data_IF_889765159339
#
_entry.id   IF_889765159339
#
_cell.length_a   1.000
_cell.length_b   1.000
_cell.length_c   1.000
_cell.angle_alpha   90.00
_cell.angle_beta   90.00
_cell.angle_gamma   90.00
#
_symmetry.space_group_name_H-M   'P 1'
#
loop_
_entity.id
_entity.type
_entity.pdbx_description
1 polymer ?
#
# COMPACT_ATOMS: atom_id res chain seq x y z
N UNK A 1 4.19 25.11 -12.44
CA UNK A 1 5.20 25.11 -11.39
C UNK A 1 4.53 26.10 -10.38
N UNK A 2 3.96 25.94 -9.37
CA UNK A 2 3.74 26.97 -8.08
C UNK A 2 4.37 26.97 -7.06
N UNK A 3 5.09 27.58 -6.99
CA UNK A 3 6.17 27.76 -5.94
C UNK A 3 5.76 28.89 -5.07
N UNK A 4 5.76 28.53 -3.40
CA UNK A 4 5.37 29.72 -2.68
C UNK A 4 5.96 29.95 -1.45
N UNK A 5 6.46 31.13 -0.99
CA UNK A 5 7.23 30.95 0.42
C UNK A 5 8.80 30.95 0.22
N UNK A 6 9.41 31.04 -1.19
CA UNK A 6 10.17 30.60 -1.36
C UNK A 6 11.28 32.45 -1.95
N UNK A 7 12.14 32.52 -1.52
CA UNK A 7 13.19 33.55 -2.22
C UNK A 7 13.64 33.81 -3.51
N UNK A 8 13.15 34.95 -4.67
CA UNK A 8 13.47 34.87 -5.82
C UNK A 8 14.55 34.34 -6.22
N UNK A 9 16.11 34.31 -5.66
CA UNK A 9 17.12 33.39 -6.40
C UNK A 9 17.23 32.17 -6.35
N UNK A 10 16.16 31.48 -5.02
CA UNK A 10 16.04 29.55 -4.97
C UNK A 10 15.14 29.53 -6.35
N UNK A 11 13.84 30.39 -6.40
CA UNK A 11 13.00 30.23 -7.57
C UNK A 11 13.92 30.07 -9.10
N UNK A 12 14.70 31.13 -9.43
CA UNK A 12 15.73 30.89 -10.42
C UNK A 12 16.76 29.81 -10.40
N UNK A 13 17.14 29.28 -9.70
CA UNK A 13 17.48 28.05 -9.16
C UNK A 13 16.79 26.67 -9.89
N UNK A 14 15.40 26.22 -9.19
CA UNK A 14 14.68 25.98 -9.39
C UNK A 14 13.87 25.21 -10.96
N UNK A 15 13.89 26.85 -11.45
CA UNK A 15 13.19 26.91 -12.97
C UNK A 15 14.69 26.59 -13.92
N UNK A 16 15.62 27.08 -13.32
CA UNK A 16 17.11 26.40 -14.19
C UNK A 16 17.34 25.13 -14.31
N UNK A 17 16.71 24.27 -13.24
CA UNK A 17 16.84 23.29 -13.01
C UNK A 17 15.55 22.51 -14.19
N UNK A 18 14.53 23.29 -13.47
CA UNK A 18 12.91 22.35 -14.52
C UNK A 18 13.65 22.81 -15.95
N UNK A 19 14.31 23.35 -16.70
CA UNK A 19 14.30 23.76 -18.46
C UNK A 19 15.34 23.06 -18.91
N UNK A 20 16.16 22.43 -18.13
CA UNK A 20 17.13 21.16 -18.45
C UNK A 20 16.49 19.80 -19.20
N UNK A 21 15.03 19.54 -18.66
CA UNK A 21 13.88 18.79 -19.37
C UNK A 21 12.91 19.07 -19.55
N UNK A 22 13.05 20.49 -20.88
CA UNK A 22 12.31 21.06 -21.68
C UNK A 22 10.82 21.12 -20.71
N UNK A 23 10.01 20.27 -20.75
CA UNK A 23 8.64 19.93 -19.82
C UNK A 23 7.92 18.86 -20.15
N UNK A 24 7.04 18.49 -18.99
CA UNK A 24 6.42 17.36 -19.20
C UNK A 24 5.57 16.61 -20.02
N UNK A 25 5.39 15.53 -20.91
CA UNK A 25 4.33 14.94 -21.84
C UNK A 25 3.10 15.91 -21.27
N UNK A 26 2.45 16.56 -22.68
CA UNK A 26 0.98 17.43 -22.74
C UNK A 26 -0.09 16.64 -22.29
N UNK A 27 -0.11 15.38 -22.48
CA UNK A 27 -1.28 14.62 -22.17
C UNK A 27 -1.27 14.47 -20.40
N UNK A 28 -0.46 14.40 -19.71
CA UNK A 28 -0.13 14.42 -18.56
C UNK A 28 -0.41 15.51 -17.69
N UNK A 29 -0.12 16.59 -18.21
CA UNK A 29 -0.62 18.48 -17.78
C UNK A 29 -2.24 18.31 -18.35
N UNK A 30 -2.55 17.95 -19.36
CA UNK A 30 -4.10 17.58 -19.27
C UNK A 30 -4.58 16.37 -18.79
N UNK A 31 -4.25 15.76 -17.87
CA UNK A 31 -5.20 15.24 -17.00
C UNK A 31 -4.93 15.62 -15.46
N UNK A 32 -3.42 15.98 -15.72
CA UNK A 32 -3.83 16.89 -14.58
C UNK A 32 -4.48 17.94 -14.04
N UNK A 33 -5.15 19.04 -14.65
CA UNK A 33 -5.82 19.84 -15.14
C UNK A 33 -7.20 19.49 -15.40
N UNK A 34 -7.56 18.12 -15.46
CA UNK A 34 -8.82 17.25 -15.55
C UNK A 34 -8.94 16.71 -14.15
N UNK A 35 -7.99 16.61 -13.57
CA UNK A 35 -7.72 16.07 -11.81
C UNK A 35 -8.33 17.21 -11.15
N UNK A 36 -7.55 18.60 -11.07
CA UNK A 36 -8.08 19.16 -10.42
C UNK A 36 -9.37 20.39 -10.58
N UNK A 37 -9.73 19.88 -12.13
CA UNK A 37 -10.92 20.52 -12.77
C UNK A 37 -11.85 19.85 -13.09
N UNK A 38 -12.34 19.07 -12.33
CA UNK A 38 -13.84 18.37 -12.81
C UNK A 38 -14.60 18.09 -13.02
N UNK A 39 -16.02 17.80 -13.44
CA UNK A 39 -17.37 18.30 -13.92
C UNK A 39 -17.50 19.33 -12.35
N UNK A 40 -18.39 19.93 -12.77
CA UNK A 40 -19.30 20.78 -11.60
C UNK A 40 -20.56 20.32 -11.66
N UNK A 41 -21.44 20.57 -10.65
CA UNK A 41 -23.08 21.16 -10.68
C UNK A 41 -23.31 21.65 -11.54
N UNK A 42 -24.19 21.21 -12.43
CA UNK A 42 -25.12 21.09 -13.52
C UNK A 42 -24.47 21.24 -14.52
N UNK A 43 -22.89 20.82 -14.94
CA UNK A 43 -22.68 20.43 -16.36
C UNK A 43 -22.97 18.34 -16.38
N UNK A 44 -23.44 18.31 -17.94
CA UNK A 44 -23.62 17.07 -18.25
C UNK A 44 -23.54 15.67 -18.17
N UNK A 45 -21.82 15.96 -17.61
CA UNK A 45 -21.35 14.82 -16.92
C UNK A 45 -21.23 14.20 -15.69
N UNK A 46 -21.41 15.66 -15.01
CA UNK A 46 -21.36 15.48 -13.42
C UNK A 46 -22.26 14.48 -12.74
N UNK A 47 -22.82 13.86 -13.32
CA UNK A 47 -24.25 13.19 -12.17
C UNK A 47 -23.16 11.60 -12.55
N UNK A 48 -22.91 11.22 -13.68
CA UNK A 48 -22.20 10.00 -14.44
C UNK A 48 -20.79 9.93 -13.59
N UNK A 49 -20.18 10.88 -13.69
CA UNK A 49 -18.62 11.14 -12.91
C UNK A 49 -18.77 11.35 -11.92
N UNK A 50 -19.47 12.16 -10.70
CA UNK A 50 -19.80 11.73 -9.55
C UNK A 50 -20.01 10.28 -8.74
N UNK A 51 -20.88 9.24 -9.65
CA UNK A 51 -21.39 7.81 -9.86
C UNK A 51 -20.19 6.75 -9.81
N UNK A 52 -19.50 7.16 -10.15
CA UNK A 52 -18.09 6.10 -10.43
C UNK A 52 -17.41 6.99 -10.02
N UNK A 53 -16.79 7.92 -9.56
CA UNK A 53 -15.82 8.39 -8.32
C UNK A 53 -16.58 7.46 -6.74
N UNK A 54 -17.60 7.71 -6.54
CA UNK A 54 -18.02 7.34 -5.15
C UNK A 54 -18.18 6.16 -5.56
N UNK A 55 -18.62 4.94 -6.46
CA UNK A 55 -18.30 3.67 -6.21
C UNK A 55 -16.79 3.61 -6.78
N UNK A 56 -16.08 4.11 -6.88
CA UNK A 56 -14.59 3.63 -7.03
C UNK A 56 -13.83 3.77 -5.27
N UNK A 57 -14.40 4.66 -4.81
CA UNK A 57 -14.04 5.17 -2.94
C UNK A 57 -14.74 3.93 -2.39
N UNK A 58 -15.74 4.07 -2.22
CA UNK A 58 -16.49 2.41 -1.56
C UNK A 58 -16.12 1.47 -1.65
N UNK A 59 -15.51 0.87 -3.23
CA UNK A 59 -15.06 -0.35 -3.31
C UNK A 59 -13.78 -0.59 -2.46
N UNK A 60 -12.83 0.22 -2.87
CA UNK A 60 -11.63 0.43 -1.88
C UNK A 60 -11.76 0.80 -1.05
N UNK A 61 -12.64 1.23 -0.02
CA UNK A 61 -13.25 1.58 1.30
C UNK A 61 -13.57 -0.20 1.77
N UNK A 62 -13.94 -0.94 1.15
CA UNK A 62 -14.63 -1.71 1.68
C UNK A 62 -13.93 -2.74 1.64
N UNK A 63 -12.84 -3.24 0.46
CA UNK A 63 -11.88 -3.97 0.16
C UNK A 63 -10.71 -3.39 1.74
N UNK A 64 -10.58 -2.21 1.82
CA UNK A 64 -9.25 -1.80 2.83
C UNK A 64 -9.95 -2.64 3.98
N UNK A 65 -11.02 -2.31 4.25
CA UNK A 65 -11.84 -2.90 5.65
C UNK A 65 -11.90 -4.35 6.47
N UNK A 66 -12.51 -5.14 4.59
CA UNK A 66 -12.27 -6.85 4.63
C UNK A 66 -10.78 -7.12 5.34
N UNK A 67 -9.61 -6.99 4.43
CA UNK A 67 -8.45 -6.68 4.72
C UNK A 67 -7.87 -6.57 6.38
N UNK A 68 -8.10 -5.18 6.41
CA UNK A 68 -8.41 -4.77 8.34
C UNK A 68 -8.71 -6.40 9.32
N UNK A 69 -10.01 -6.08 8.97
CA UNK A 69 -10.05 -7.16 9.39
C UNK A 69 -10.08 -8.45 9.39
N UNK A 70 -9.64 -8.83 8.34
CA UNK A 70 -8.84 -10.54 8.48
C UNK A 70 -7.76 -10.25 9.19
N UNK A 71 -6.83 -9.50 8.91
CA UNK A 71 -5.48 -9.38 9.92
C UNK A 71 -5.66 -9.15 11.24
N UNK A 72 -7.11 -8.83 12.00
CA UNK A 72 -7.11 -8.65 13.72
C UNK A 72 -7.91 -9.66 13.70
N UNK A 73 -7.78 -10.99 12.83
CA UNK A 73 -8.32 -11.83 13.39
C UNK A 73 -6.94 -13.20 13.55
N UNK A 74 -5.87 -13.10 12.78
CA UNK A 74 -4.35 -13.71 12.37
C UNK A 74 -3.98 -13.40 13.62
N UNK A 75 -3.12 -14.53 14.63
CA UNK A 75 -2.55 -14.74 15.82
C UNK A 75 -1.43 -13.70 15.94
N UNK A 76 -1.10 -13.37 17.00
CA UNK A 76 -0.32 -12.39 17.05
C UNK A 76 0.38 -11.25 15.55
N UNK A 77 -0.94 -11.16 15.22
CA UNK A 77 -0.66 -9.59 13.88
C UNK A 77 -1.50 -8.43 14.79
N UNK A 78 -1.28 -7.53 14.77
CA UNK A 78 -2.17 -5.98 14.63
C UNK A 78 -1.78 -5.02 13.53
N UNK A 79 -3.00 -4.77 13.10
CA UNK A 79 -3.37 -3.08 12.25
C UNK A 79 -3.76 -2.83 12.67
N UNK A 80 -3.47 -1.30 12.40
CA UNK A 80 -3.95 -0.29 12.51
C UNK A 80 -5.28 0.17 10.64
N UNK A 81 -6.26 0.72 11.56
CA UNK A 81 -7.34 0.56 10.67
C UNK A 81 -6.89 1.79 9.63
N UNK A 82 -7.42 1.62 8.13
CA UNK A 82 -6.96 2.00 7.00
C UNK A 82 -7.71 3.45 7.28
N UNK A 83 -7.17 4.60 7.08
CA UNK A 83 -7.60 5.88 7.08
C UNK A 83 -7.57 6.85 5.69
N UNK A 84 -6.66 6.19 4.90
CA UNK A 84 -6.52 6.63 3.47
C UNK A 84 -5.62 5.98 2.54
N UNK A 85 -5.48 5.83 1.24
CA UNK A 85 -4.25 5.88 0.23
C UNK A 85 -4.75 4.16 -0.21
N UNK A 86 -3.92 3.20 -0.28
CA UNK A 86 -4.04 1.81 -1.08
C UNK A 86 -2.94 0.62 -0.18
N UNK A 87 -2.90 0.69 0.53
CA UNK A 87 -2.18 0.74 1.87
C UNK A 87 -2.49 -0.10 2.94
N UNK A 88 -2.11 -1.66 3.64
CA UNK A 88 -2.12 -1.63 5.09
C UNK A 88 -0.65 -2.60 5.37
N UNK A 89 -0.47 -1.52 6.22
CA UNK A 89 1.32 -2.13 7.18
C UNK A 89 0.97 -3.19 8.61
N UNK A 90 0.03 -4.32 8.23
CA UNK A 90 0.01 -5.28 9.80
C UNK A 90 1.53 -5.55 10.14
N UNK A 91 1.71 -5.33 11.38
CA UNK A 91 2.76 -5.37 12.22
C UNK A 91 2.59 -6.87 12.56
N UNK A 92 3.90 -8.18 12.61
CA UNK A 92 3.67 -9.08 12.58
C UNK A 92 4.22 -9.80 13.61
N UNK A 93 3.65 -11.29 14.64
CA UNK A 93 4.90 -11.44 15.28
C UNK A 93 5.47 -12.96 14.57
N UNK A 94 6.59 -13.29 14.27
CA UNK A 94 7.06 -13.85 13.70
C UNK A 94 7.95 -14.98 14.75
N UNK A 95 7.32 -16.40 14.89
CA UNK A 95 7.44 -17.71 16.04
C UNK A 95 9.34 -17.58 15.66
N UNK A 96 9.84 -17.98 17.18
CA UNK A 96 11.76 -18.27 17.49
C UNK A 96 12.05 -19.13 16.20
N UNK A 97 11.40 -20.40 16.06
CA UNK A 97 11.98 -21.65 14.60
C UNK A 97 11.76 -20.48 13.77
N UNK A 98 10.96 -19.83 13.15
CA UNK A 98 10.74 -18.87 11.91
C UNK A 98 12.06 -17.83 11.70
N UNK A 99 12.25 -17.17 13.03
CA UNK A 99 13.44 -16.16 12.96
C UNK A 99 14.76 -17.24 13.05
N UNK A 100 14.99 -17.84 13.49
CA UNK A 100 16.04 -19.18 12.98
C UNK A 100 16.58 -19.73 11.78
N UNK A 101 15.40 -20.15 11.17
CA UNK A 101 15.40 -20.49 9.70
C UNK A 101 15.64 -19.45 8.85
N UNK A 102 15.34 -18.23 9.18
CA UNK A 102 15.71 -16.64 8.14
C UNK A 102 16.97 -16.24 8.58
N UNK A 103 17.65 -16.51 9.81
CA UNK A 103 18.76 -16.38 9.94
C UNK A 103 19.70 -17.83 9.31
N UNK A 104 19.51 -18.72 9.23
CA UNK A 104 20.06 -19.70 8.28
C UNK A 104 20.06 -19.25 6.53
N UNK A 105 19.01 -18.38 6.25
CA UNK A 105 19.21 -17.92 4.94
C UNK A 105 18.96 -17.19 4.61
N UNK A 106 20.30 -16.20 5.73
CA UNK A 106 21.00 -14.94 5.82
C UNK A 106 19.85 -13.64 5.28
N UNK A 107 18.78 -14.11 6.14
CA UNK A 107 17.15 -12.79 5.65
C UNK A 107 16.90 -12.51 6.96
N UNK A 108 15.95 -11.63 6.77
CA UNK A 108 14.98 -10.97 8.00
C UNK A 108 13.97 -11.60 7.84
N UNK A 109 13.31 -11.91 9.44
CA UNK A 109 12.19 -12.82 9.86
C UNK A 109 11.29 -12.40 8.66
N UNK A 110 11.10 -10.84 8.47
CA UNK A 110 9.86 -10.37 8.03
C UNK A 110 10.08 -10.89 6.38
N UNK A 111 11.30 -10.56 5.93
CA UNK A 111 11.74 -11.36 4.52
C UNK A 111 11.12 -13.03 4.65
N UNK A 112 11.63 -13.56 5.23
CA UNK A 112 11.26 -14.88 5.42
C UNK A 112 9.58 -15.41 5.06
N UNK A 113 9.13 -14.94 6.19
CA UNK A 113 8.13 -14.45 6.63
C UNK A 113 6.59 -14.64 4.71
N UNK A 114 7.19 -13.08 4.34
CA UNK A 114 6.75 -12.89 3.11
C UNK A 114 7.20 -14.05 1.72
N UNK A 115 8.38 -14.48 1.77
CA UNK A 115 8.74 -15.37 0.38
C UNK A 115 7.58 -16.90 1.19
N UNK A 116 7.88 -17.35 2.49
CA UNK A 116 6.74 -18.04 2.78
C UNK A 116 5.50 -18.00 2.26
N UNK A 117 5.21 -17.09 2.58
CA UNK A 117 3.47 -16.79 2.12
C UNK A 117 3.45 -16.65 0.55
N UNK A 118 4.45 -16.35 -0.21
CA UNK A 118 4.80 -16.58 -1.82
C UNK A 118 4.78 -17.73 -2.36
N UNK A 119 5.36 -18.63 -1.99
CA UNK A 119 5.46 -20.06 -1.85
C UNK A 119 4.23 -21.04 -1.76
N UNK A 120 3.60 -20.21 -0.41
CA UNK A 120 2.32 -21.36 -0.47
C UNK A 120 1.28 -20.72 -1.10
N UNK A 121 0.79 -19.72 -1.14
CA UNK A 121 -0.55 -18.79 -1.69
C UNK A 121 -0.65 -17.98 -2.98
N UNK A 122 1.11 -18.03 -3.77
CA UNK A 122 1.04 -16.96 -4.52
C UNK A 122 0.58 -15.29 -4.34
N UNK A 123 0.73 -15.52 -2.90
CA UNK A 123 0.36 -13.73 -2.82
C UNK A 123 1.69 -13.37 -2.44
N UNK A 124 2.10 -12.02 -3.09
CA UNK A 124 3.10 -11.28 -3.45
C UNK A 124 3.44 -9.84 -2.18
N UNK A 125 3.83 -9.91 -1.14
CA UNK A 125 4.05 -8.96 -0.45
C UNK A 125 5.61 -8.27 0.02
N UNK A 126 5.28 -6.74 0.45
CA UNK A 126 6.86 -6.23 0.80
C UNK A 126 7.22 -6.40 1.90
N UNK A 127 8.48 -7.03 2.32
CA UNK A 127 8.66 -7.08 3.66
C UNK A 127 8.81 -5.56 4.31
N UNK A 128 8.40 -5.38 5.47
CA UNK A 128 8.46 -4.25 6.65
C UNK A 128 9.95 -3.82 6.58
N UNK A 129 11.47 -4.90 6.48
CA UNK A 129 12.50 -4.41 6.15
C UNK A 129 12.95 -3.07 5.38
N UNK A 130 12.30 -3.33 4.27
CA UNK A 130 12.31 -2.18 3.05
C UNK A 130 12.03 -0.95 3.25
N UNK A 131 10.77 -0.95 4.30
CA UNK A 131 10.71 0.73 4.90
C UNK A 131 11.39 1.30 5.81
N UNK A 132 12.11 0.74 6.56
CA UNK A 132 12.68 1.03 7.92
C UNK A 132 11.19 0.69 8.91
N UNK A 133 11.96 0.34 10.22
CA UNK A 133 10.65 -0.43 11.04
C UNK A 133 11.53 0.06 12.44
N UNK A 134 10.35 0.23 13.37
CA UNK A 134 11.25 0.55 14.53
C UNK A 134 11.80 -1.08 15.06
N UNK A 135 13.11 -0.96 15.86
CA UNK A 135 13.79 -2.00 16.03
C UNK A 135 12.86 -3.19 17.01
N UNK A 136 12.91 -4.18 16.72
CA UNK A 136 12.31 -5.59 17.27
C UNK A 136 10.75 -5.57 16.99
N UNK A 137 10.38 -4.71 15.61
CA UNK A 137 9.27 -4.86 15.09
C UNK A 137 9.39 -5.91 13.89
N UNK A 138 8.10 -6.36 13.56
CA UNK A 138 8.32 -6.75 11.66
C UNK A 138 6.55 -6.57 11.46
N UNK A 139 6.98 -6.36 10.16
CA UNK A 139 5.83 -6.06 9.38
C UNK A 139 6.08 -7.07 7.61
N UNK A 140 4.71 -6.09 7.09
CA UNK A 140 4.62 -6.28 5.64
C UNK A 140 3.79 -5.59 4.87
N UNK A 141 3.91 -5.05 3.87
CA UNK A 141 3.31 -4.33 3.06
C UNK A 141 2.28 -4.78 2.51
N UNK A 142 1.51 -4.46 2.11
CA UNK A 142 0.44 -5.01 1.40
C UNK A 142 -0.61 -4.07 0.59
N UNK A 143 -1.60 -4.52 -0.35
CA UNK A 143 -2.49 -3.48 -0.94
C UNK A 143 -3.93 -4.57 -1.57
N UNK A 144 -5.00 -3.76 -1.07
CA UNK A 144 -6.11 -4.17 -1.71
C UNK A 144 -7.00 -3.80 -3.09
N UNK A 145 -5.89 -3.20 -3.57
CA UNK A 145 -6.29 -3.07 -4.94
C UNK A 145 -6.77 -4.51 -6.27
N UNK A 146 -6.62 -5.22 -5.74
CA UNK A 146 -6.92 -6.66 -6.76
C UNK A 146 -8.60 -6.69 -6.18
N UNK A 147 -9.41 -7.07 -7.36
CA UNK A 147 -10.29 -7.86 -6.77
C UNK A 147 -10.04 -8.94 -5.90
N UNK A 148 -11.60 -9.13 -5.43
CA UNK A 148 -11.84 -10.71 -4.77
C UNK A 148 -11.24 -10.41 -2.93
N UNK A 149 -11.39 -9.16 -2.37
CA UNK A 149 -10.92 -9.03 -1.13
C UNK A 149 -11.33 -10.47 0.02
N UNK A 150 -12.46 -10.90 -0.20
CA UNK A 150 -12.85 -12.24 0.63
C UNK A 150 -11.49 -13.57 0.56
N UNK A 151 -11.61 -13.60 -0.93
CA UNK A 151 -10.26 -14.72 -1.50
C UNK A 151 -9.38 -14.62 -0.56
N UNK A 152 -8.72 -13.30 -0.72
CA UNK A 152 -7.27 -12.78 -0.33
C UNK A 152 -7.49 -12.84 0.90
N UNK A 153 -8.43 -12.54 1.53
CA UNK A 153 -8.44 -12.49 3.13
C UNK A 153 -8.18 -13.27 3.77
N UNK A 154 -8.95 -14.82 3.03
CA UNK A 154 -9.34 -15.85 3.48
C UNK A 154 -7.99 -16.20 3.37
N UNK A 155 -7.01 -16.62 2.15
CA UNK A 155 -5.69 -17.08 1.98
C UNK A 155 -4.10 -16.49 2.50
N UNK A 156 -4.90 -15.41 2.95
CA UNK A 156 -3.89 -14.87 4.35
C UNK A 156 -3.93 -15.42 5.86
N UNK A 157 -5.82 -15.57 6.06
CA UNK A 157 -5.58 -16.15 7.47
C UNK A 157 -5.36 -17.49 7.50
N UNK A 158 -5.67 -18.69 6.29
CA UNK A 158 -5.04 -19.83 6.50
C UNK A 158 -3.22 -20.15 6.40
N UNK A 159 -3.11 -19.23 5.45
CA UNK A 159 -1.30 -19.36 5.40
C UNK A 159 -0.59 -18.60 6.73
N UNK A 160 -1.47 -17.76 7.40
CA UNK A 160 -0.58 -17.55 8.62
C UNK A 160 -1.26 -18.14 9.59
N UNK A 161 -2.43 -19.70 9.72
CA UNK A 161 -2.52 -20.22 10.84
C UNK A 161 -1.50 -21.13 10.30
N UNK A 162 -1.04 -21.70 9.29
CA UNK A 162 -0.85 -23.42 9.09
C UNK A 162 1.13 -22.31 9.11
N UNK A 163 1.70 -20.99 9.16
CA UNK A 163 2.75 -21.19 9.42
C UNK A 163 2.89 -20.75 10.61
N UNK A 164 2.17 -20.39 11.84
CA UNK A 164 2.24 -19.95 13.10
C UNK A 164 2.31 -21.88 13.57
N UNK A 165 1.35 -22.74 13.04
CA UNK A 165 1.67 -24.51 13.42
C UNK A 165 2.50 -25.01 13.07
N UNK A 166 3.52 -24.11 11.72
CA UNK A 166 4.80 -25.27 11.85
C UNK A 166 6.14 -24.35 12.84
N UNK A 167 5.93 -23.21 12.90
CA UNK A 167 6.98 -22.29 13.53
C UNK A 167 7.41 -22.31 14.84
N UNK A 168 5.77 -22.32 15.66
CA UNK A 168 5.70 -22.53 17.04
C UNK A 168 6.43 -23.78 17.75
#
# INVERSE_FOLDING_TARGET
MEVVGFPEDILEEIYKMACVELCPPVTGQILTELMVNPPAEGDESYKLYKEERDFVLSTLRMRAELLFQAFNKMEGVECQKPQGAMYLFPKITVPPKACEEAAKLNTSPDSFYAMELLKNTGICVVPGSGFGQKPNTLHFRTTFLAPGGEDLSNRFIEFHKSFMQKYT
#
